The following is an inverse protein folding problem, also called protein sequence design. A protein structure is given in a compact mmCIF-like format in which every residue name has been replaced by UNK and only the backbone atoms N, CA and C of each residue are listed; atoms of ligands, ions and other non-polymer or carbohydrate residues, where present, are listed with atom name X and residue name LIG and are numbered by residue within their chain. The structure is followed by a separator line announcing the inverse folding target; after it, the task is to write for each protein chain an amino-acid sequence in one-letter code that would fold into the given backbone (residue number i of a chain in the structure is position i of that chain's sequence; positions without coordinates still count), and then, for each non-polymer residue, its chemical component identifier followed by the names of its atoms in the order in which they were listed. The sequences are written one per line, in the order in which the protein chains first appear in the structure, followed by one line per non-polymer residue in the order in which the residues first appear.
data_IF_665779490540
#
_entry.id   IF_665779490540
#
_cell.length_a   1.000
_cell.length_b   1.000
_cell.length_c   1.000
_cell.angle_alpha   90.00
_cell.angle_beta   90.00
_cell.angle_gamma   90.00
#
_symmetry.space_group_name_H-M   'P 1'
#
loop_
_entity.id
_entity.type
_entity.pdbx_description
1 polymer ?
#
# COMPACT_ATOMS: atom_id res chain seq x y z
N UNK A 1 -1.70 -5.24 12.63
CA UNK A 1 -1.03 -6.54 12.31
C UNK A 1 -0.08 -7.04 13.57
N UNK A 2 -0.42 -8.36 13.19
CA UNK A 2 0.58 -9.03 14.90
C UNK A 2 1.96 -9.19 14.90
N UNK A 3 3.22 -9.22 15.81
CA UNK A 3 4.23 -9.48 15.61
C UNK A 3 4.69 -10.31 14.64
N UNK A 4 4.04 -11.18 14.45
CA UNK A 4 4.46 -12.92 13.61
C UNK A 4 4.12 -12.53 12.17
N UNK A 5 3.05 -11.85 11.95
CA UNK A 5 2.65 -11.33 10.66
C UNK A 5 4.13 -10.32 9.68
N UNK A 6 4.27 -9.52 10.95
CA UNK A 6 5.68 -8.48 10.70
C UNK A 6 6.97 -9.07 10.61
N UNK A 7 7.72 -10.21 11.28
CA UNK A 7 8.62 -10.52 11.09
C UNK A 7 8.58 -11.61 9.54
N UNK A 8 7.53 -11.79 9.07
CA UNK A 8 7.57 -12.27 7.84
C UNK A 8 7.93 -11.13 6.59
N UNK A 9 7.46 -10.15 6.55
CA UNK A 9 7.04 -8.79 6.07
C UNK A 9 8.17 -8.07 6.32
N UNK A 10 9.20 -7.43 7.13
CA UNK A 10 10.05 -7.13 7.71
C UNK A 10 11.46 -7.72 6.61
N UNK A 11 11.49 -8.35 6.34
CA UNK A 11 12.99 -9.29 5.71
C UNK A 11 12.96 -8.41 4.08
N UNK A 12 11.43 -8.60 3.77
CA UNK A 12 11.19 -8.55 2.02
C UNK A 12 11.09 -6.73 1.87
N UNK A 13 11.17 -5.99 3.00
CA UNK A 13 11.09 -4.69 2.88
C UNK A 13 12.63 -4.16 1.79
N UNK A 14 12.19 -3.11 1.12
CA UNK A 14 13.97 -2.89 0.08
C UNK A 14 14.51 -2.03 1.65
N UNK A 15 15.76 -3.02 1.98
CA UNK A 15 17.20 -2.13 2.72
C UNK A 15 17.41 -0.90 1.95
N UNK A 16 18.35 -0.27 2.95
CA UNK A 16 19.94 0.48 2.02
C UNK A 16 19.27 1.42 1.23
N UNK A 17 18.03 2.18 1.66
CA UNK A 17 17.57 3.71 0.90
C UNK A 17 18.33 5.28 1.29
N UNK A 18 19.18 5.44 0.66
CA UNK A 18 19.35 7.02 1.02
C UNK A 18 18.61 7.45 1.29
N UNK A 19 18.26 8.25 2.26
CA UNK A 19 17.22 9.60 2.63
C UNK A 19 16.34 9.57 3.85
N UNK A 20 15.54 10.70 4.32
CA UNK A 20 14.95 10.59 5.16
C UNK A 20 14.49 9.19 6.05
N UNK A 21 14.76 9.13 7.54
CA UNK A 21 14.07 7.77 7.98
C UNK A 21 12.50 7.58 7.62
N UNK A 22 12.84 6.35 7.42
CA UNK A 22 10.97 5.66 7.41
C UNK A 22 10.41 6.07 8.29
N UNK A 23 9.51 6.38 8.21
CA UNK A 23 7.79 6.35 8.83
C UNK A 23 7.47 4.98 9.62
N UNK A 24 7.77 4.63 10.50
CA UNK A 24 6.75 3.38 10.97
C UNK A 24 6.39 2.78 9.65
N UNK A 25 7.16 1.87 8.90
CA UNK A 25 6.72 1.09 7.47
C UNK A 25 5.74 -0.07 8.38
N UNK A 26 5.65 -0.35 9.48
CA UNK A 26 4.65 -1.34 10.23
C UNK A 26 3.24 -0.63 10.04
N UNK A 27 3.18 0.58 10.58
CA UNK A 27 2.09 1.14 10.92
C UNK A 27 1.63 1.61 9.58
N UNK A 28 2.30 2.35 8.72
CA UNK A 28 1.90 2.82 7.26
C UNK A 28 1.30 1.17 6.40
N UNK A 29 1.97 0.58 6.43
CA UNK A 29 1.33 -1.28 6.08
C UNK A 29 0.51 -2.16 6.81
N UNK A 30 0.07 -1.63 7.88
CA UNK A 30 -1.08 -1.96 8.33
C UNK A 30 -2.20 -0.95 7.92
N UNK A 31 -1.88 0.55 7.73
CA UNK A 31 -3.09 1.26 6.97
C UNK A 31 -3.57 0.68 5.61
N UNK A 32 -2.37 0.41 4.75
CA UNK A 32 -2.66 0.08 3.78
C UNK A 32 -3.43 -1.43 3.24
N UNK A 33 -3.36 -2.01 4.45
CA UNK A 33 -3.60 -3.17 4.30
C UNK A 33 -5.32 -3.19 4.79
N UNK A 34 -5.46 -1.97 5.77
CA UNK A 34 -6.89 -2.16 6.06
C UNK A 34 -7.68 -1.45 5.31
N UNK A 35 -6.87 -0.87 3.98
CA UNK A 35 -7.99 0.24 3.33
C UNK A 35 -8.09 -1.13 2.21
N UNK A 36 -7.30 -1.46 1.95
CA UNK A 36 -7.45 -3.22 0.86
C UNK A 36 -8.15 -3.99 1.26
N UNK A 37 -8.61 -3.93 2.06
CA UNK A 37 -9.43 -5.09 3.03
C UNK A 37 -11.13 -4.07 2.69
N UNK A 38 -11.19 -3.14 3.34
CA UNK A 38 -11.98 -2.03 3.57
C UNK A 38 -12.43 -1.66 2.12
N UNK A 39 -12.15 -1.50 1.30
CA UNK A 39 -12.10 -1.13 0.10
C UNK A 39 -13.01 0.35 0.34
N UNK A 40 -12.64 0.91 0.76
CA UNK A 40 -12.87 2.32 1.25
C UNK A 40 -12.06 3.61 0.38
N UNK A 41 -12.06 4.71 0.50
CA UNK A 41 -11.52 5.29 -0.28
C UNK A 41 -10.45 5.76 0.67
N UNK A 42 -9.05 6.33 -0.08
CA UNK A 42 -7.65 6.45 0.52
C UNK A 42 -7.92 7.28 1.46
N UNK A 43 -8.47 8.80 1.08
CA UNK A 43 -8.96 10.03 1.73
C UNK A 43 -9.64 9.90 3.05
N UNK A 44 -10.07 8.38 3.44
CA UNK A 44 -10.98 8.21 4.44
C UNK A 44 -10.49 7.14 5.57
N UNK A 45 -8.80 6.97 5.23
CA UNK A 45 -8.07 6.19 6.01
C UNK A 45 -8.27 6.99 7.22
N UNK A 46 -8.13 5.76 8.32
CA UNK A 46 -7.91 6.51 9.85
C UNK A 46 -6.68 6.99 10.06
N UNK A 47 -6.56 7.88 10.87
CA UNK A 47 -5.66 8.88 11.14
C UNK A 47 -4.76 8.07 12.17
N UNK A 48 -4.76 7.05 12.62
CA UNK A 48 -4.18 6.14 13.62
C UNK A 48 -2.69 6.07 12.46
N UNK A 49 -3.44 5.79 11.60
CA UNK A 49 -2.03 4.99 10.62
C UNK A 49 -1.00 5.83 9.88
N UNK A 50 -1.79 7.11 10.17
CA UNK A 50 -1.08 8.68 9.93
C UNK A 50 -1.57 9.23 8.54
N UNK A 51 -0.84 10.17 7.90
CA UNK A 51 -1.56 11.05 6.30
C UNK A 51 -1.93 9.93 5.62
N UNK A 52 -3.26 10.18 5.16
CA UNK A 52 -3.45 8.71 4.02
C UNK A 52 -2.35 9.07 2.62
N UNK A 53 -1.98 10.37 2.26
CA UNK A 53 -1.26 10.60 1.26
C UNK A 53 0.06 10.20 1.41
N UNK A 54 0.81 9.57 3.07
CA UNK A 54 1.68 8.84 2.57
C UNK A 54 1.78 7.69 2.52
N UNK A 55 0.62 6.62 2.65
CA UNK A 55 0.14 5.44 2.83
C UNK A 55 0.01 5.42 1.14
N UNK A 56 -1.14 6.09 0.68
CA UNK A 56 -1.09 6.17 -0.64
C UNK A 56 -0.05 6.08 -1.64
N UNK A 57 0.98 7.41 -1.12
CA UNK A 57 2.40 7.34 -1.81
C UNK A 57 2.98 6.08 -2.21
N UNK A 58 3.05 5.65 -0.62
CA UNK A 58 4.01 4.00 -0.43
C UNK A 58 3.40 3.09 -1.03
N UNK A 59 2.00 2.77 -1.30
CA UNK A 59 1.30 1.78 -2.07
C UNK A 59 1.74 1.97 -3.10
N UNK A 60 1.44 3.33 -3.97
CA UNK A 60 1.94 3.60 -5.15
C UNK A 60 2.97 3.41 -5.55
N UNK A 61 4.22 3.91 -5.12
CA UNK A 61 5.55 3.39 -5.24
C UNK A 61 6.05 2.01 -4.82
N UNK A 62 5.23 1.56 -4.41
CA UNK A 62 6.15 -0.09 -3.94
C UNK A 62 5.36 -1.32 -4.98
N UNK A 63 4.24 -0.66 -5.42
CA UNK A 63 3.12 -1.09 -6.25
C UNK A 63 4.04 -1.03 -8.24
N UNK A 64 4.69 0.05 -8.23
CA UNK A 64 5.93 0.05 -9.25
C UNK A 64 6.57 -0.58 -9.33
N UNK A 65 7.14 -1.10 -8.02
CA UNK A 65 8.73 -1.49 -7.70
C UNK A 65 7.81 -3.25 -7.70
N UNK A 66 6.84 -3.46 -7.93
CA UNK A 66 6.59 -4.91 -7.45
C UNK A 66 6.62 -6.00 -6.32
N UNK A 67 7.09 -4.46 -5.21
CA UNK A 67 7.29 -5.58 -4.07
C UNK A 67 6.21 -5.83 -3.46
N UNK A 68 5.00 -5.68 -3.55
CA UNK A 68 3.63 -6.13 -3.07
C UNK A 68 3.39 -7.52 -2.90
N UNK A 69 3.84 -8.12 -4.36
CA UNK A 69 3.39 -9.33 -4.78
C UNK A 69 4.50 -10.32 -3.65
N UNK A 70 5.60 -10.13 -3.28
CA UNK A 70 6.23 -10.78 -2.50
C UNK A 70 6.06 -10.94 -1.09
N UNK A 71 5.71 -9.35 -0.48
CA UNK A 71 4.77 -9.25 0.96
C UNK A 71 3.37 -9.90 1.14
N UNK A 72 2.58 -9.65 0.16
CA UNK A 72 1.48 -10.45 0.07
C UNK A 72 1.25 -12.17 0.25
N UNK A 73 2.38 -12.85 -0.60
CA UNK A 73 2.57 -14.78 -0.37
C UNK A 73 2.84 -14.66 1.35
N UNK A 74 4.18 -13.55 1.20
CA UNK A 74 4.41 -13.84 2.89
C UNK A 74 3.24 -13.77 4.01
N UNK A 75 2.36 -12.84 3.48
CA UNK A 75 1.21 -12.71 4.65
C UNK A 75 0.12 -13.73 4.30
N UNK A 76 -0.21 -14.31 3.33
CA UNK A 76 -1.14 -15.43 3.11
C UNK A 76 -1.17 -16.70 3.52
N UNK A 77 0.45 -17.36 3.48
CA UNK A 77 0.97 -18.53 3.65
C UNK A 77 0.20 -18.81 4.60
N UNK A 78 -0.43 -18.38 5.53
CA UNK A 78 -1.54 -19.09 6.67
C UNK A 78 -3.11 -18.52 7.15
N UNK A 79 -3.99 -17.89 6.18
CA UNK A 79 -4.64 -16.51 6.72
C UNK A 79 -5.79 -15.96 5.78
N UNK A 80 -5.78 -16.90 4.47
CA UNK A 80 -6.64 -16.23 3.22
C UNK A 80 -7.03 -14.76 3.37
N UNK A 81 -6.23 -14.02 3.82
CA UNK A 81 -6.61 -12.32 3.39
C UNK A 81 -6.51 -12.02 1.93
N UNK A 82 -5.88 -12.62 1.24
CA UNK A 82 -5.54 -12.83 -0.10
C UNK A 82 -6.67 -12.89 -0.79
N UNK A 83 -7.06 -14.49 -0.72
CA UNK A 83 -8.29 -14.86 -1.32
C UNK A 83 -9.47 -13.34 -1.51
N UNK A 84 -9.59 -13.29 -0.16
CA UNK A 84 -10.42 -11.96 -0.24
C UNK A 84 -10.34 -11.28 -0.45
N UNK A 85 -8.94 -10.48 -0.54
CA UNK A 85 -8.59 -8.99 -1.07
C UNK A 85 -8.19 -8.88 -2.34
N UNK A 86 -7.61 -9.73 -2.87
CA UNK A 86 -7.55 -10.20 -4.10
C UNK A 86 -9.32 -10.06 -4.75
N UNK A 87 -9.52 -10.94 -4.41
CA UNK A 87 -11.32 -11.17 -5.05
C UNK A 87 -11.87 -9.59 -4.44
N UNK A 88 -12.16 -9.12 -3.88
CA UNK A 88 -12.41 -7.50 -3.74
C UNK A 88 -11.48 -6.20 -4.45
N UNK A 89 -10.11 -6.59 -4.87
CA UNK A 89 -9.74 -5.87 -5.35
C UNK A 89 -9.72 -5.76 -7.06
N UNK A 90 -10.25 -7.03 -7.44
CA UNK A 90 -10.98 -7.60 -8.55
C UNK A 90 -12.11 -6.77 -8.80
N UNK A 91 -13.16 -6.02 -7.39
CA UNK A 91 -14.57 -6.13 -7.27
C UNK A 91 -13.76 -4.30 -6.95
N UNK A 92 -12.73 -3.69 -6.66
CA UNK A 92 -12.72 -2.20 -6.94
C UNK A 92 -13.22 -1.59 -7.95
N UNK A 93 -14.49 -1.19 -7.92
CA UNK A 93 -15.40 -0.29 -8.59
C UNK A 93 -14.44 1.15 -8.88
N UNK A 94 -13.81 1.22 -10.27
CA UNK A 94 -12.74 2.53 -10.79
C UNK A 94 -13.95 3.54 -10.13
N UNK A 95 -13.84 3.94 -9.69
CA UNK A 95 -14.66 5.57 -9.62
C UNK A 95 -14.60 6.29 -10.75
N UNK A 96 -15.62 6.67 -11.24
CA UNK A 96 -15.52 7.46 -12.66
C UNK A 96 -15.05 8.83 -13.12
N UNK A 97 -13.82 9.03 -11.39
CA UNK A 97 -13.38 10.27 -11.56
C UNK A 97 -11.20 9.95 -11.86
N UNK A 98 -11.37 8.40 -12.05
CA UNK A 98 -9.68 8.50 -12.51
C UNK A 98 -8.84 8.77 -13.39
N UNK A 99 -9.74 9.77 -13.97
CA UNK A 99 -8.84 11.14 -14.97
C UNK A 99 -8.44 12.02 -13.84
N UNK A 100 -7.50 11.90 -13.81
CA UNK A 100 -6.45 13.41 -12.83
C UNK A 100 -5.28 13.35 -13.12
N UNK A 101 -4.36 12.84 -14.48
CA UNK A 101 -3.78 13.04 -14.72
C UNK A 101 -3.15 14.81 -14.59
N UNK A 102 -2.33 15.41 -13.73
CA UNK A 102 -1.60 16.43 -13.61
C UNK A 102 -0.74 16.59 -14.26
N UNK A 103 -1.30 16.63 -15.69
CA UNK A 103 -0.62 17.28 -16.76
C UNK A 103 0.43 18.43 -16.52
N UNK A 104 1.32 18.46 -15.75
CA UNK A 104 2.76 19.60 -15.99
C UNK A 104 3.06 19.96 -17.52
N UNK A 105 3.36 20.89 -17.50
CA UNK A 105 3.39 21.94 -18.71
C UNK A 105 4.96 21.26 -19.06
N UNK A 106 4.66 20.43 -20.30
CA UNK A 106 6.15 19.98 -21.19
C UNK A 106 6.88 21.50 -21.33
N UNK A 107 8.25 21.68 -21.02
CA UNK A 107 8.74 22.61 -21.80
C UNK A 107 9.83 22.13 -22.55
N UNK A 108 10.10 22.61 -23.91
CA UNK A 108 10.76 21.55 -24.56
C UNK A 108 10.99 22.19 -25.67
N UNK A 109 12.05 22.36 -26.56
CA UNK A 109 13.51 22.84 -26.43
C UNK A 109 13.40 24.34 -26.21
#
# INVERSE_FOLDING_TARGET
MSDAEWARIEPLLPQGRTGAHRVDDRRVISGIVHMLRSGACWRDCPPEYGPYTTIYNRFNRWSRQGIWLGMFEALTGNNGIWGTVAMDATHIKAHRSAGGAKGGPSRRP
#
